data_IF_684338070918
#
_entry.id   IF_684338070918
#
_cell.length_a   1.000
_cell.length_b   1.000
_cell.length_c   1.000
_cell.angle_alpha   90.00
_cell.angle_beta   90.00
_cell.angle_gamma   90.00
#
_symmetry.space_group_name_H-M   'P 1'
#
loop_
_entity.id
_entity.type
_entity.pdbx_description
1 polymer ?
#
# COMPACT_ATOMS: atom_id res chain seq x y z
N UNK A 1 -11.08 28.95 20.00
CA UNK A 1 -9.68 28.03 19.51
C UNK A 1 -9.90 27.59 18.29
N UNK A 2 -8.42 28.51 17.74
CA UNK A 2 -8.67 28.41 16.12
C UNK A 2 -7.99 27.19 15.57
N UNK A 3 -9.50 27.17 14.26
CA UNK A 3 -8.98 25.69 13.78
C UNK A 3 -8.31 26.58 12.59
N UNK A 4 -7.13 26.17 12.14
CA UNK A 4 -5.70 26.39 11.25
C UNK A 4 -6.25 25.84 9.72
N UNK A 5 -6.73 26.48 8.84
CA UNK A 5 -6.95 25.34 7.42
C UNK A 5 -5.59 25.33 7.19
N UNK A 6 -5.53 24.29 6.97
CA UNK A 6 -4.10 23.54 5.63
C UNK A 6 -4.83 24.01 4.49
N UNK A 7 -3.53 24.22 3.50
CA UNK A 7 -3.45 24.36 2.10
C UNK A 7 -4.88 23.66 1.75
N UNK A 8 -5.64 24.19 0.64
CA UNK A 8 -7.00 23.35 0.00
C UNK A 8 -6.23 23.47 -1.03
N UNK A 9 -6.33 22.35 -1.40
CA UNK A 9 -6.21 21.86 -3.01
C UNK A 9 -7.18 22.34 -4.17
N UNK A 10 -6.50 22.79 -5.51
CA UNK A 10 -7.48 23.78 -5.93
C UNK A 10 -8.64 22.27 -6.52
N UNK A 11 -9.73 22.78 -6.55
CA UNK A 11 -10.86 22.17 -7.01
C UNK A 11 -10.84 22.06 -8.49
N UNK A 12 -10.61 20.89 -9.47
CA UNK A 12 -10.77 20.53 -10.62
C UNK A 12 -12.20 21.23 -11.18
N UNK A 13 -12.18 22.57 -11.50
CA UNK A 13 -12.94 23.15 -12.52
C UNK A 13 -13.13 21.93 -13.61
N UNK A 14 -14.98 21.35 -13.47
CA UNK A 14 -14.87 20.91 -15.08
C UNK A 14 -14.97 21.88 -16.34
N UNK A 15 -14.35 20.83 -17.10
CA UNK A 15 -14.41 21.73 -18.71
C UNK A 15 -15.43 20.94 -19.23
N UNK A 16 -16.63 22.41 -19.07
CA UNK A 16 -17.74 21.54 -20.36
C UNK A 16 -16.78 22.00 -21.99
N UNK A 17 -17.07 21.44 -22.78
CA UNK A 17 -16.87 21.09 -23.97
C UNK A 17 -18.41 20.41 -24.98
N UNK A 18 -18.50 21.68 -25.20
CA UNK A 18 -20.02 21.60 -26.03
C UNK A 18 -19.57 20.54 -27.16
N UNK A 19 -21.04 19.96 -27.62
CA UNK A 19 -21.01 19.01 -28.80
C UNK A 19 -21.13 20.17 -29.60
N UNK A 20 -20.87 20.11 -30.95
CA UNK A 20 -21.12 20.07 -32.29
C UNK A 20 -20.60 19.48 -33.46
N UNK A 21 -21.12 19.19 -34.05
CA UNK A 21 -20.76 18.09 -35.25
C UNK A 21 -19.78 18.53 -36.45
N UNK A 22 -18.50 18.15 -36.81
CA UNK A 22 -17.95 17.81 -38.00
C UNK A 22 -16.69 17.87 -38.39
N UNK A 23 -16.78 16.53 -39.00
CA UNK A 23 -15.67 16.07 -39.95
C UNK A 23 -14.47 17.14 -40.06
N UNK A 24 -13.15 16.11 -38.83
CA UNK A 24 -11.66 16.69 -39.62
C UNK A 24 -10.96 15.71 -38.88
N UNK A 25 -10.16 14.47 -39.52
CA UNK A 25 -9.21 13.93 -38.95
C UNK A 25 -8.24 14.44 -38.33
N UNK A 26 -8.58 14.38 -37.07
CA UNK A 26 -7.91 14.86 -35.81
C UNK A 26 -7.62 13.68 -35.38
N UNK A 27 -5.96 12.72 -35.01
CA UNK A 27 -5.49 11.97 -34.20
C UNK A 27 -5.70 12.76 -32.85
N UNK A 28 -6.73 13.07 -31.93
CA UNK A 28 -6.18 13.21 -30.52
C UNK A 28 -5.16 11.72 -30.29
N UNK A 29 -4.13 12.50 -29.73
CA UNK A 29 -3.02 11.91 -29.79
C UNK A 29 -3.45 10.96 -28.12
N UNK A 30 -3.88 10.35 -27.75
CA UNK A 30 -4.79 9.37 -26.87
C UNK A 30 -3.57 9.95 -25.87
N UNK A 31 -4.49 10.55 -24.86
CA UNK A 31 -3.53 11.39 -23.60
C UNK A 31 -3.15 10.17 -23.04
N UNK A 32 -1.39 9.36 -22.67
CA UNK A 32 -0.80 9.06 -22.10
C UNK A 32 -1.30 9.63 -20.68
N UNK A 33 -2.31 9.55 -20.16
CA UNK A 33 -2.74 10.22 -18.88
C UNK A 33 -1.79 9.23 -17.89
N UNK A 34 -1.05 9.65 -17.11
CA UNK A 34 0.11 9.81 -16.18
C UNK A 34 -1.03 9.18 -15.46
N UNK A 35 -1.46 7.20 -15.49
CA UNK A 35 -2.06 6.58 -14.17
C UNK A 35 -1.95 7.07 -12.93
N UNK A 36 -2.29 7.00 -12.12
CA UNK A 36 -2.38 7.50 -10.45
C UNK A 36 -2.04 6.29 -10.01
N UNK A 37 -0.53 5.95 -9.33
CA UNK A 37 -0.24 4.58 -8.47
C UNK A 37 -1.47 4.38 -7.25
N UNK A 38 -2.34 3.32 -7.44
CA UNK A 38 -3.17 2.83 -6.49
C UNK A 38 -2.54 2.45 -4.92
N UNK A 39 -2.26 2.97 -3.89
CA UNK A 39 -1.28 2.69 -2.76
C UNK A 39 -2.88 2.00 -1.97
N UNK A 40 -2.43 0.80 -1.54
CA UNK A 40 -3.41 0.03 -0.33
C UNK A 40 -2.60 -0.17 0.75
N UNK A 41 -3.23 0.03 1.86
CA UNK A 41 -2.80 -0.33 3.32
C UNK A 41 -3.81 -1.36 3.74
N UNK A 42 -3.13 -2.46 4.00
CA UNK A 42 -3.32 -3.40 4.85
C UNK A 42 -3.23 -3.89 6.07
N UNK A 43 -4.00 -3.97 6.90
CA UNK A 43 -4.10 -3.81 8.56
C UNK A 43 -4.43 -5.49 9.16
N UNK A 44 -3.34 -6.29 9.96
CA UNK A 44 -3.51 -7.70 10.30
C UNK A 44 -3.26 -7.51 11.23
N UNK A 45 -4.02 -8.31 12.19
CA UNK A 45 -3.72 -8.20 13.48
C UNK A 45 -2.87 -9.49 14.02
N UNK A 46 -1.99 -9.36 15.28
CA UNK A 46 -1.24 -10.44 15.72
C UNK A 46 -2.65 -11.72 15.98
N UNK A 47 -2.09 -13.07 15.49
CA UNK A 47 -2.47 -14.15 15.39
C UNK A 47 -3.57 -13.81 14.32
N UNK A 48 -3.19 -13.63 13.25
CA UNK A 48 -4.59 -13.27 12.18
C UNK A 48 -3.56 -13.79 10.95
N UNK A 49 -4.96 -14.44 9.82
CA UNK A 49 -3.86 -14.35 8.56
C UNK A 49 -3.83 -13.23 7.72
N UNK A 50 -2.79 -12.40 6.90
CA UNK A 50 -3.09 -12.14 5.87
C UNK A 50 -3.67 -12.21 5.16
N UNK A 51 -4.30 -11.88 4.00
CA UNK A 51 -4.80 -12.21 2.86
C UNK A 51 -4.81 -11.18 1.46
N UNK A 52 -4.09 -10.87 0.47
CA UNK A 52 -4.09 -9.85 -0.07
C UNK A 52 -3.96 -10.64 -1.55
N UNK A 53 -4.60 -10.17 -3.00
CA UNK A 53 -4.50 -10.04 -4.16
C UNK A 53 -4.36 -9.10 -4.98
N UNK A 54 -3.80 -9.27 -6.24
CA UNK A 54 -4.03 -8.23 -6.97
C UNK A 54 -4.80 -8.57 -8.48
N UNK A 55 -5.00 -8.11 -9.15
CA UNK A 55 -6.23 -8.31 -10.39
C UNK A 55 -4.81 -9.29 -11.39
N UNK A 56 -5.78 -9.84 -12.20
CA UNK A 56 -4.89 -10.45 -13.29
C UNK A 56 -3.62 -10.20 -14.07
N UNK A 57 -2.28 -10.76 -14.52
CA UNK A 57 -1.47 -10.22 -14.95
C UNK A 57 -0.33 -9.27 -13.76
N UNK A 58 -1.27 -8.48 -12.70
CA UNK A 58 -0.64 -7.73 -11.95
C UNK A 58 -0.13 -8.45 -10.57
N UNK A 59 1.13 -8.04 -9.90
CA UNK A 59 2.15 -8.41 -9.00
C UNK A 59 2.07 -7.84 -7.84
N UNK A 60 2.29 -8.08 -6.89
CA UNK A 60 1.74 -7.41 -5.77
C UNK A 60 3.14 -6.70 -5.32
N UNK A 61 3.59 -5.22 -5.29
CA UNK A 61 4.85 -4.09 -5.41
C UNK A 61 4.57 -3.55 -4.19
N UNK A 62 5.36 -4.15 -2.99
CA UNK A 62 5.61 -3.87 -1.60
C UNK A 62 6.45 -2.25 -1.27
N UNK A 63 5.99 -1.36 -0.68
CA UNK A 63 6.05 -0.14 -0.35
C UNK A 63 6.72 -0.07 1.04
N UNK A 64 6.09 -0.61 2.10
CA UNK A 64 5.90 -0.64 3.51
C UNK A 64 5.74 -1.50 4.37
N UNK A 65 6.24 -1.95 4.91
CA UNK A 65 5.88 -3.06 6.04
C UNK A 65 6.25 -2.65 7.34
N UNK A 66 5.39 -2.75 8.23
CA UNK A 66 5.66 -2.79 10.03
C UNK A 66 5.22 -3.83 10.42
N UNK A 67 5.57 -4.53 11.53
CA UNK A 67 5.57 -5.52 12.31
C UNK A 67 5.02 -4.63 13.58
N UNK A 68 3.93 -4.88 14.99
CA UNK A 68 4.83 -3.74 15.51
C UNK A 68 3.35 -2.83 15.75
N UNK A 69 3.68 -1.51 16.38
CA UNK A 69 2.13 -0.99 16.87
C UNK A 69 2.41 0.74 16.56
N UNK A 70 1.66 1.47 15.33
CA UNK A 70 2.07 2.85 15.27
C UNK A 70 0.96 3.61 15.41
N UNK A 71 -0.52 2.84 16.29
CA UNK A 71 -1.23 3.72 16.15
C UNK A 71 -2.16 2.97 17.63
N UNK A 72 -2.82 3.51 18.65
CA UNK A 72 -3.49 3.05 20.06
C UNK A 72 -4.47 2.27 19.37
N UNK A 73 -5.53 2.83 18.01
CA UNK A 73 -7.08 2.41 17.36
C UNK A 73 -7.06 1.04 16.97
N UNK A 74 -5.46 0.79 16.27
CA UNK A 74 -5.54 -0.30 15.14
C UNK A 74 -5.95 -1.51 16.11
N UNK A 75 -6.60 -3.15 15.95
CA UNK A 75 -6.50 -4.00 16.71
C UNK A 75 -6.63 -4.04 18.22
N UNK A 76 -7.64 -3.36 18.55
CA UNK A 76 -7.95 -2.62 20.35
C UNK A 76 -9.32 -2.66 20.35
N UNK A 77 -9.93 -3.71 20.11
CA UNK A 77 -11.38 -4.28 20.38
C UNK A 77 -11.78 -3.70 22.29
N UNK A 78 -10.69 -3.97 22.94
CA UNK A 78 -11.16 -3.64 24.58
C UNK A 78 -10.25 -1.76 24.66
N UNK A 79 -10.13 -1.37 23.92
CA UNK A 79 -9.41 0.10 24.36
C UNK A 79 -8.19 0.18 25.36
N UNK A 80 -7.81 -1.04 25.11
CA UNK A 80 -6.18 -0.60 26.06
C UNK A 80 -5.67 0.59 25.66
N UNK A 81 -4.95 1.80 26.73
CA UNK A 81 -4.24 2.34 26.64
C UNK A 81 -2.98 2.65 27.20
N UNK A 82 -2.49 1.57 27.65
CA UNK A 82 -1.11 1.13 28.10
C UNK A 82 -0.20 0.57 27.17
N UNK A 83 -0.63 0.66 26.01
CA UNK A 83 -0.03 -0.42 24.81
C UNK A 83 1.06 0.84 23.99
N UNK A 84 2.48 0.53 23.99
CA UNK A 84 3.46 1.52 23.22
C UNK A 84 3.01 1.56 22.09
N UNK A 85 2.77 2.81 21.29
CA UNK A 85 2.39 3.04 19.79
C UNK A 85 3.34 3.76 19.27
N UNK A 86 5.29 3.75 19.98
CA UNK A 86 6.43 3.74 19.32
C UNK A 86 7.03 2.26 18.95
N UNK A 87 6.59 1.29 18.47
CA UNK A 87 6.88 0.23 18.51
C UNK A 87 7.12 -0.86 16.55
N UNK A 88 8.00 -0.44 16.03
CA UNK A 88 8.79 -0.87 14.88
C UNK A 88 9.52 -1.63 14.87
N UNK A 89 9.26 -2.86 14.23
CA UNK A 89 10.46 -3.97 13.46
C UNK A 89 11.15 -3.94 12.42
N UNK A 90 12.51 -3.75 12.40
CA UNK A 90 13.82 -2.93 11.64
C UNK A 90 13.30 -4.83 10.30
N UNK A 91 13.13 -5.66 10.85
CA UNK A 91 13.29 -7.29 9.98
C UNK A 91 11.29 -7.46 9.50
N UNK A 92 10.67 -6.03 9.34
CA UNK A 92 9.16 -6.62 8.56
C UNK A 92 9.03 -6.40 7.35
N UNK A 93 9.78 -5.30 6.90
CA UNK A 93 9.79 -5.30 5.40
C UNK A 93 10.28 -6.20 4.52
N UNK A 94 11.55 -6.65 5.55
CA UNK A 94 12.38 -7.59 4.69
C UNK A 94 11.70 -9.35 4.13
N UNK A 95 11.04 -9.43 5.38
CA UNK A 95 9.97 -10.61 5.36
C UNK A 95 8.96 -10.41 4.78
N UNK A 96 8.73 -9.59 4.28
CA UNK A 96 7.52 -9.15 3.85
C UNK A 96 7.77 -8.93 2.02
N UNK A 97 8.94 -8.74 1.94
CA UNK A 97 9.16 -8.47 0.68
C UNK A 97 9.58 -9.99 0.42
N UNK A 98 10.51 -10.65 0.59
CA UNK A 98 10.45 -12.19 0.35
C UNK A 98 9.34 -13.25 0.53
N UNK A 99 8.14 -12.81 1.35
CA UNK A 99 6.88 -13.36 0.93
C UNK A 99 6.11 -13.12 -0.26
N UNK A 100 5.87 -11.84 0.07
CA UNK A 100 4.77 -11.43 -0.89
C UNK A 100 5.30 -11.15 -1.98
N UNK A 101 6.13 -10.00 -2.20
CA UNK A 101 6.55 -9.16 -3.25
C UNK A 101 6.44 -10.35 -4.50
N UNK A 102 6.44 -9.62 -5.67
CA UNK A 102 6.28 -10.27 -7.27
C UNK A 102 5.04 -11.51 -7.32
N UNK A 103 4.35 -11.64 -6.58
CA UNK A 103 3.31 -12.54 -6.23
C UNK A 103 1.88 -11.77 -6.75
N UNK A 104 1.35 -12.67 -7.31
CA UNK A 104 0.09 -12.13 -7.70
C UNK A 104 -1.33 -12.30 -6.34
N UNK A 105 -0.63 -12.99 -5.42
CA UNK A 105 -1.46 -13.07 -4.21
C UNK A 105 -0.72 -13.71 -3.16
N UNK A 106 -0.96 -13.24 -1.93
CA UNK A 106 -0.28 -13.57 -0.45
C UNK A 106 -0.78 -13.91 0.54
N UNK A 107 -0.58 -14.72 1.27
CA UNK A 107 -1.01 -15.28 2.42
C UNK A 107 0.31 -15.86 3.47
N UNK A 108 -0.35 -15.11 4.64
CA UNK A 108 0.61 -15.39 5.67
C UNK A 108 0.40 -15.33 7.33
N UNK A 109 0.48 -16.18 8.21
CA UNK A 109 0.02 -15.83 9.74
C UNK A 109 1.16 -14.90 10.21
N UNK A 110 0.21 -14.13 10.90
CA UNK A 110 0.78 -12.57 11.42
C UNK A 110 1.28 -12.79 12.54
N UNK A 111 2.44 -13.16 13.35
CA UNK A 111 2.68 -13.75 14.59
C UNK A 111 4.27 -13.40 14.77
N UNK A 112 4.23 -13.45 16.43
CA UNK A 112 5.77 -12.86 16.70
C UNK A 112 6.95 -13.95 16.98
N UNK A 113 6.46 -15.49 16.41
CA UNK A 113 7.45 -16.30 15.61
C UNK A 113 7.98 -16.09 14.55
N UNK A 114 7.08 -15.50 13.36
CA UNK A 114 7.77 -15.42 12.00
C UNK A 114 8.11 -13.41 12.25
N UNK A 115 8.35 -12.45 12.73
CA UNK A 115 8.76 -11.92 12.90
C UNK A 115 9.93 -11.11 14.14
N UNK A 116 9.60 -12.14 14.62
CA UNK A 116 10.35 -11.49 16.47
C UNK A 116 9.26 -10.55 17.12
N UNK A 117 9.36 -10.48 18.71
CA UNK A 117 8.64 -9.30 19.37
C UNK A 117 9.89 -8.52 19.75
N UNK A 118 8.92 -7.14 18.56
CA UNK A 118 9.82 -5.76 19.12
C UNK A 118 9.75 -4.95 20.44
N UNK A 119 8.09 -5.38 20.79
CA UNK A 119 7.62 -4.89 21.92
C UNK A 119 6.71 -5.65 22.99
N UNK A 120 7.51 -6.47 24.08
CA UNK A 120 6.63 -7.00 24.79
C UNK A 120 5.56 -6.66 25.45
N UNK A 121 4.86 -7.50 25.53
CA UNK A 121 3.73 -6.82 26.59
C UNK A 121 2.71 -5.93 25.82
N UNK A 122 2.84 -5.37 24.38
CA UNK A 122 2.06 -4.73 23.54
C UNK A 122 1.56 -5.49 22.34
N UNK A 123 0.39 -5.73 22.08
CA UNK A 123 -0.48 -6.58 21.05
C UNK A 123 -0.31 -6.04 19.73
N UNK A 124 0.37 -6.76 18.61
CA UNK A 124 0.90 -6.20 17.63
C UNK A 124 -0.04 -5.97 16.80
N UNK A 125 0.08 -5.15 15.44
CA UNK A 125 -0.07 -5.62 14.01
C UNK A 125 0.65 -5.49 13.03
N UNK A 126 0.69 -6.35 11.83
CA UNK A 126 0.86 -6.02 11.00
C UNK A 126 0.27 -4.96 10.09
N UNK A 127 1.13 -3.68 9.60
CA UNK A 127 0.48 -2.46 8.90
C UNK A 127 1.03 -2.73 7.55
N UNK A 128 0.97 -3.10 6.29
CA UNK A 128 1.48 -3.24 5.35
C UNK A 128 0.76 -2.38 3.84
N UNK A 129 2.03 -1.51 3.23
CA UNK A 129 1.39 -0.70 2.02
C UNK A 129 2.01 -1.41 0.93
N UNK A 130 1.04 -1.35 -0.24
CA UNK A 130 1.50 -1.79 -1.39
C UNK A 130 0.38 -1.54 -2.42
N UNK A 131 1.04 -1.97 -3.79
CA UNK A 131 0.38 -1.63 -5.14
C UNK A 131 0.74 -2.47 -5.78
N UNK A 132 -0.35 -2.65 -6.96
CA UNK A 132 -0.13 -3.72 -7.63
C UNK A 132 0.46 -3.35 -9.35
N UNK A 133 1.59 -3.91 -9.65
CA UNK A 133 1.95 -3.37 -11.18
C UNK A 133 1.75 -4.31 -11.70
N UNK A 134 2.00 -4.35 -13.21
CA UNK A 134 2.35 -5.21 -14.34
C UNK A 134 3.23 -6.37 -14.40
N UNK A 135 3.18 -7.65 -13.87
CA UNK A 135 4.16 -8.79 -14.15
C UNK A 135 5.35 -8.38 -14.91
N UNK A 136 5.05 -8.02 -15.95
CA UNK A 136 6.14 -7.89 -16.91
C UNK A 136 7.40 -6.76 -16.65
N UNK A 137 7.06 -5.48 -15.45
CA UNK A 137 8.11 -4.85 -15.49
C UNK A 137 9.02 -5.06 -14.61
N UNK A 138 8.60 -6.29 -14.19
CA UNK A 138 9.88 -6.40 -13.15
C UNK A 138 11.11 -7.39 -14.18
N UNK A 139 10.38 -7.79 -15.27
CA UNK A 139 11.57 -8.32 -16.15
C UNK A 139 12.40 -7.33 -16.87
N UNK A 140 11.98 -6.12 -16.81
CA UNK A 140 12.77 -5.11 -17.34
C UNK A 140 13.59 -4.10 -16.49
N UNK A 141 13.17 -4.42 -14.88
CA UNK A 141 14.03 -3.98 -14.06
C UNK A 141 14.99 -5.07 -13.26
N UNK A 142 14.95 -6.03 -13.27
CA UNK A 142 16.05 -7.04 -13.30
C UNK A 142 17.27 -7.34 -14.62
N UNK A 143 16.72 -6.73 -15.53
CA UNK A 143 17.38 -6.55 -16.99
C UNK A 143 18.40 -5.38 -17.00
N UNK A 144 17.73 -4.65 -16.67
CA UNK A 144 18.82 -2.93 -16.41
C UNK A 144 19.50 -3.02 -15.51
N UNK A 145 19.67 -4.26 -14.04
CA UNK A 145 20.49 -3.99 -12.95
C UNK A 145 21.77 -5.45 -13.41
N UNK A 146 21.28 -5.91 -14.05
CA UNK A 146 22.88 -6.89 -15.21
C UNK A 146 23.57 -5.85 -15.77
N UNK A 147 23.29 -4.34 -16.42
CA UNK A 147 24.07 -3.97 -16.79
C UNK A 147 25.08 -2.67 -16.20
#
# INVERSE_FOLDING_TARGET
MNRVRGPQCPLVREASCASSPQRFLSFCLDSIGAERIRYTTEYTCEGRELNISCPENYQIHLVRANYGRLSIGICNDFGRLDWSVNCMSYKSFLIMQDRCAHKSSCGTHVSSSLFGDPCPGTLKYLEMQYHCVLGEYHLREAYLRIW
#
